data_IF_968297582967
#
_entry.id   IF_968297582967
#
_cell.length_a   1.000
_cell.length_b   1.000
_cell.length_c   1.000
_cell.angle_alpha   90.00
_cell.angle_beta   90.00
_cell.angle_gamma   90.00
#
_symmetry.space_group_name_H-M   'P 1'
#
loop_
_entity.id
_entity.type
_entity.pdbx_description
1 polymer ?
#
# COMPACT_ATOMS: atom_id res chain seq x y z
N UNK A 1 60.07 -52.55 -24.79
CA UNK A 1 59.47 -52.06 -23.65
C UNK A 1 58.57 -50.62 -23.99
N UNK A 2 57.48 -51.28 -25.14
CA UNK A 2 56.57 -49.95 -25.68
C UNK A 2 55.27 -49.90 -25.24
N UNK A 3 54.73 -51.43 -24.56
CA UNK A 3 53.56 -52.06 -24.51
C UNK A 3 52.96 -51.31 -22.78
N UNK A 4 53.93 -50.97 -22.14
CA UNK A 4 53.86 -50.49 -21.16
C UNK A 4 53.15 -49.01 -21.14
N UNK A 5 54.23 -47.62 -21.89
CA UNK A 5 53.54 -46.79 -21.58
C UNK A 5 52.05 -46.42 -22.50
N UNK A 6 51.74 -47.45 -23.14
CA UNK A 6 50.30 -47.02 -23.54
C UNK A 6 49.02 -47.34 -22.44
N UNK A 7 49.62 -48.37 -21.79
CA UNK A 7 48.42 -48.71 -20.81
C UNK A 7 48.34 -47.58 -19.63
N UNK A 8 49.46 -46.97 -19.45
CA UNK A 8 50.01 -45.47 -18.50
C UNK A 8 48.81 -44.23 -18.47
N UNK A 9 48.88 -44.16 -19.78
CA UNK A 9 48.26 -43.07 -20.57
C UNK A 9 46.99 -42.97 -20.45
N UNK A 10 46.74 -44.62 -21.03
CA UNK A 10 44.71 -44.80 -21.10
C UNK A 10 44.04 -44.59 -19.20
N UNK A 11 45.16 -45.12 -18.05
CA UNK A 11 44.50 -44.54 -16.98
C UNK A 11 44.37 -43.38 -16.46
N UNK A 12 45.10 -42.42 -16.82
CA UNK A 12 45.13 -41.36 -16.18
C UNK A 12 43.95 -40.57 -17.34
N UNK A 13 44.06 -40.60 -18.29
CA UNK A 13 42.34 -40.60 -18.94
C UNK A 13 40.93 -41.18 -18.56
N UNK A 14 41.04 -42.29 -17.69
CA UNK A 14 39.85 -42.66 -16.96
C UNK A 14 39.64 -42.37 -15.58
N UNK A 15 40.70 -42.19 -14.89
CA UNK A 15 40.73 -41.33 -13.76
C UNK A 15 40.16 -40.18 -14.06
N UNK A 16 40.32 -38.81 -15.25
CA UNK A 16 39.71 -37.88 -15.36
C UNK A 16 38.43 -38.08 -15.66
N UNK A 17 38.01 -39.16 -16.37
CA UNK A 17 36.35 -39.52 -16.64
C UNK A 17 35.77 -39.55 -15.57
N UNK A 18 36.26 -40.58 -14.98
CA UNK A 18 35.58 -40.87 -13.46
C UNK A 18 35.87 -39.63 -12.27
N UNK A 19 36.87 -38.92 -12.10
CA UNK A 19 36.86 -37.79 -11.41
C UNK A 19 35.70 -36.64 -12.32
N UNK A 20 35.85 -36.52 -13.16
CA UNK A 20 34.82 -35.56 -14.00
C UNK A 20 33.47 -35.69 -13.64
N UNK A 21 33.12 -36.85 -13.61
CA UNK A 21 31.50 -37.90 -13.87
C UNK A 21 31.63 -37.63 -11.96
N UNK A 22 32.17 -37.82 -11.10
CA UNK A 22 32.15 -37.84 -9.77
C UNK A 22 32.11 -35.96 -9.24
N UNK A 23 32.64 -35.49 -9.94
CA UNK A 23 32.82 -33.57 -9.49
C UNK A 23 31.48 -33.32 -10.36
N UNK A 24 31.40 -33.66 -11.79
CA UNK A 24 29.73 -33.17 -12.16
C UNK A 24 28.52 -33.88 -11.44
N UNK A 25 28.95 -34.95 -10.84
CA UNK A 25 27.66 -35.52 -10.05
C UNK A 25 27.62 -34.62 -8.52
N UNK A 26 28.71 -34.24 -7.93
CA UNK A 26 28.63 -33.14 -6.99
C UNK A 26 28.52 -31.46 -7.14
N UNK A 27 29.03 -31.30 -8.86
CA UNK A 27 28.63 -30.01 -9.02
C UNK A 27 27.43 -29.71 -9.84
N UNK A 28 26.40 -30.42 -10.35
CA UNK A 28 25.48 -30.69 -10.73
C UNK A 28 24.34 -30.37 -9.66
N UNK A 29 24.50 -30.33 -8.59
CA UNK A 29 23.66 -29.70 -7.22
C UNK A 29 24.20 -28.43 -6.75
N UNK A 30 24.97 -27.71 -7.81
CA UNK A 30 25.73 -26.60 -7.06
C UNK A 30 25.52 -25.30 -8.25
N UNK A 31 24.77 -24.33 -7.87
CA UNK A 31 25.40 -23.06 -9.22
C UNK A 31 26.79 -22.64 -9.55
N UNK A 32 26.68 -22.57 -11.03
CA UNK A 32 27.75 -22.20 -11.56
C UNK A 32 28.59 -21.14 -10.82
N UNK A 33 29.73 -20.93 -10.66
CA UNK A 33 30.87 -19.86 -9.71
C UNK A 33 30.81 -18.42 -9.71
N UNK A 34 30.07 -18.23 -11.31
CA UNK A 34 29.80 -17.17 -11.87
C UNK A 34 28.12 -16.58 -11.74
N UNK A 35 27.20 -17.32 -10.86
CA UNK A 35 26.03 -17.03 -10.83
C UNK A 35 26.17 -15.80 -9.96
N UNK A 36 24.86 -14.77 -10.56
CA UNK A 36 24.42 -13.52 -9.55
C UNK A 36 22.84 -13.78 -9.86
N UNK A 37 22.24 -13.81 -8.58
CA UNK A 37 20.96 -13.68 -8.37
C UNK A 37 20.56 -12.39 -7.37
N UNK A 38 19.38 -11.68 -7.94
CA UNK A 38 19.00 -10.61 -7.58
C UNK A 38 19.82 -9.69 -7.00
N UNK A 39 21.44 -9.58 -7.38
CA UNK A 39 22.56 -8.78 -6.76
C UNK A 39 23.55 -9.33 -5.99
N UNK A 40 22.95 -11.15 -5.62
CA UNK A 40 23.69 -11.95 -4.93
C UNK A 40 24.33 -12.93 -5.29
N UNK A 41 25.93 -12.89 -5.06
CA UNK A 41 26.49 -13.98 -5.89
C UNK A 41 26.63 -15.28 -4.93
N UNK A 42 25.95 -16.07 -5.61
CA UNK A 42 25.16 -17.47 -5.26
C UNK A 42 26.08 -18.95 -6.12
N UNK A 43 27.28 -18.09 -6.53
CA UNK A 43 28.14 -19.24 -7.36
C UNK A 43 28.40 -20.36 -6.14
N UNK A 44 28.90 -22.06 -6.80
CA UNK A 44 29.52 -22.84 -5.50
C UNK A 44 28.18 -23.30 -4.85
N UNK A 45 27.06 -22.57 -4.38
CA UNK A 45 25.87 -22.88 -3.33
C UNK A 45 24.89 -23.67 -3.99
N UNK A 46 24.22 -24.90 -3.15
CA UNK A 46 23.27 -25.73 -3.41
C UNK A 46 21.77 -24.75 -3.32
N UNK A 47 21.05 -25.36 -4.35
CA UNK A 47 19.89 -24.62 -4.70
C UNK A 47 19.07 -23.70 -3.14
N UNK A 48 19.25 -24.54 -1.99
CA UNK A 48 18.37 -24.50 -0.52
C UNK A 48 19.29 -23.24 -0.32
N UNK A 49 20.47 -23.23 -0.23
CA UNK A 49 21.65 -22.21 0.57
C UNK A 49 21.43 -20.87 -0.50
N UNK A 50 21.14 -21.27 -2.07
CA UNK A 50 20.98 -19.97 -2.77
C UNK A 50 20.09 -19.25 -2.21
N UNK A 51 18.90 -20.13 -2.11
CA UNK A 51 17.52 -19.59 -2.05
C UNK A 51 17.73 -18.61 -0.10
N UNK A 52 18.30 -19.34 0.68
CA UNK A 52 18.60 -18.39 2.00
C UNK A 52 19.28 -17.14 1.70
N UNK A 53 20.18 -17.39 0.88
CA UNK A 53 21.21 -16.17 0.83
C UNK A 53 20.77 -15.19 -0.16
N UNK A 54 19.85 -15.08 -1.03
CA UNK A 54 19.36 -14.51 -1.71
C UNK A 54 17.92 -13.50 -1.10
N UNK A 55 16.81 -14.48 -0.58
CA UNK A 55 16.37 -13.96 0.52
C UNK A 55 16.21 -13.15 1.47
N UNK A 56 17.77 -13.57 2.42
CA UNK A 56 18.25 -12.52 3.69
C UNK A 56 18.09 -11.15 2.78
N UNK A 57 18.81 -10.97 1.52
CA UNK A 57 19.28 -10.02 1.23
C UNK A 57 18.13 -8.93 0.51
N UNK A 58 17.29 -9.67 -0.18
CA UNK A 58 16.12 -9.04 -1.05
C UNK A 58 14.84 -8.82 -0.67
N UNK A 59 14.35 -10.07 0.33
CA UNK A 59 13.29 -9.91 1.40
C UNK A 59 13.14 -9.17 2.55
N UNK A 60 14.74 -9.26 3.31
CA UNK A 60 14.47 -8.25 4.82
C UNK A 60 14.22 -6.86 4.54
N UNK A 61 14.58 -5.71 3.43
CA UNK A 61 14.20 -4.93 3.28
C UNK A 61 12.30 -4.52 2.76
N UNK A 62 11.76 -5.33 2.85
CA UNK A 62 10.33 -5.48 2.21
C UNK A 62 9.82 -6.01 3.54
N UNK A 63 10.55 -6.53 4.66
CA UNK A 63 9.87 -6.51 6.21
C UNK A 63 9.83 -5.30 6.90
N UNK A 64 10.41 -4.42 6.48
CA UNK A 64 10.99 -2.98 7.26
C UNK A 64 9.39 -2.50 7.43
N UNK A 65 9.03 -1.95 8.64
CA UNK A 65 7.87 -1.10 8.77
C UNK A 65 7.56 -0.21 8.25
N UNK A 66 6.50 0.21 8.15
CA UNK A 66 6.05 1.27 7.56
C UNK A 66 4.73 1.17 8.62
N UNK A 67 4.71 2.80 9.02
CA UNK A 67 4.14 3.53 9.84
C UNK A 67 2.82 4.21 9.00
N UNK A 68 1.35 3.83 9.23
CA UNK A 68 0.29 4.37 8.32
C UNK A 68 -0.42 5.59 9.08
N UNK A 69 -0.75 6.68 9.12
CA UNK A 69 -1.62 7.48 10.05
C UNK A 69 -2.33 8.24 9.08
N UNK A 70 -3.12 8.65 10.09
CA UNK A 70 -4.57 9.41 9.18
C UNK A 70 -5.03 9.98 10.46
N UNK A 71 -4.72 11.64 10.82
CA UNK A 71 -5.48 12.01 12.35
C UNK A 71 -5.14 10.93 13.16
N UNK A 72 -6.01 10.80 14.11
CA UNK A 72 -5.50 10.08 14.91
C UNK A 72 -5.73 8.23 14.72
N UNK A 73 -5.68 8.15 13.73
CA UNK A 73 -5.51 6.45 13.49
C UNK A 73 -3.92 6.10 12.96
N UNK A 74 -3.68 5.40 13.61
CA UNK A 74 -2.03 4.63 13.69
C UNK A 74 -2.21 3.28 12.79
N UNK A 75 -1.66 2.69 12.33
CA UNK A 75 -0.92 1.63 11.96
C UNK A 75 0.34 1.03 11.57
N UNK A 76 1.13 -0.28 11.59
CA UNK A 76 1.73 -0.67 10.88
C UNK A 76 1.62 -1.92 10.18
N UNK A 77 2.56 -1.46 8.77
CA UNK A 77 2.47 -2.67 7.85
C UNK A 77 4.10 -2.83 6.76
N UNK A 78 4.24 -3.76 6.24
CA UNK A 78 5.17 -3.61 5.74
C UNK A 78 4.95 -3.76 4.34
N UNK A 79 6.08 -3.72 3.36
CA UNK A 79 6.05 -3.53 1.72
C UNK A 79 5.87 -5.52 1.44
N UNK A 80 6.04 -6.00 1.72
CA UNK A 80 5.50 -8.01 2.00
C UNK A 80 3.94 -7.76 2.55
N UNK A 81 3.38 -7.36 3.71
CA UNK A 81 2.23 -6.83 3.82
C UNK A 81 1.11 -6.80 2.98
N UNK A 82 1.27 -5.35 2.24
CA UNK A 82 0.88 -4.92 0.89
C UNK A 82 1.32 -5.56 -0.19
N UNK A 83 1.84 -6.50 -0.17
CA UNK A 83 1.91 -7.82 -1.41
C UNK A 83 3.16 -6.99 -2.59
N UNK A 84 3.63 -6.05 -2.16
CA UNK A 84 5.06 -6.52 -2.77
C UNK A 84 6.28 -7.62 -2.43
N UNK A 85 5.74 -8.59 -3.37
CA UNK A 85 6.86 -9.85 -3.05
C UNK A 85 7.76 -10.32 -3.91
N UNK A 86 8.53 -11.18 -3.30
CA UNK A 86 9.80 -11.50 -4.72
C UNK A 86 9.68 -13.56 -4.72
N UNK A 87 8.84 -13.44 -5.94
CA UNK A 87 9.17 -15.20 -5.68
C UNK A 87 11.06 -15.50 -5.77
N UNK A 88 11.79 -15.61 -5.14
CA UNK A 88 13.06 -16.39 -4.98
C UNK A 88 13.23 -17.87 -5.39
N UNK A 89 12.42 -18.64 -4.90
CA UNK A 89 12.31 -19.92 -5.40
C UNK A 89 12.51 -20.20 -6.64
N UNK A 90 11.60 -19.38 -7.81
CA UNK A 90 11.48 -19.54 -9.14
C UNK A 90 12.86 -18.68 -9.97
N UNK A 91 13.20 -17.68 -9.27
CA UNK A 91 14.41 -16.94 -9.84
C UNK A 91 15.34 -17.81 -9.54
N UNK A 92 15.60 -18.71 -8.56
CA UNK A 92 17.27 -19.48 -8.13
C UNK A 92 16.81 -20.36 -9.51
N UNK A 93 15.51 -21.61 -9.57
CA UNK A 93 15.09 -22.60 -10.25
C UNK A 93 15.69 -21.94 -11.87
N UNK A 94 15.30 -20.80 -11.95
CA UNK A 94 15.72 -20.48 -14.08
C UNK A 94 17.76 -20.14 -13.27
N UNK A 95 17.80 -19.89 -12.55
CA UNK A 95 19.63 -20.13 -12.64
C UNK A 95 19.97 -21.12 -12.62
N UNK A 96 19.70 -21.66 -11.71
CA UNK A 96 20.02 -23.71 -11.72
C UNK A 96 19.82 -23.67 -13.32
N UNK A 97 18.53 -23.98 -13.91
CA UNK A 97 18.18 -24.41 -15.24
C UNK A 97 19.40 -23.86 -16.82
N UNK A 98 19.59 -22.43 -16.42
CA UNK A 98 20.47 -21.68 -17.16
C UNK A 98 22.22 -22.37 -16.97
N UNK A 99 22.17 -22.93 -15.84
CA UNK A 99 23.59 -23.39 -15.10
C UNK A 99 23.40 -24.80 -15.89
N UNK A 100 22.73 -25.23 -16.07
CA UNK A 100 22.43 -26.96 -16.70
C UNK A 100 22.39 -26.83 -18.39
N UNK A 101 21.62 -26.37 -18.76
CA UNK A 101 21.76 -25.62 -20.35
C UNK A 101 22.85 -26.41 -20.99
N UNK A 102 22.72 -26.98 -22.04
CA UNK A 102 24.25 -27.49 -23.17
C UNK A 102 24.91 -28.90 -22.30
N UNK A 103 25.55 -29.30 -23.24
CA UNK A 103 26.29 -30.65 -23.32
C UNK A 103 27.26 -30.42 -22.19
N UNK A 104 27.60 -31.52 -21.57
CA UNK A 104 28.54 -31.80 -20.19
C UNK A 104 29.98 -31.15 -20.67
N UNK A 105 30.31 -31.21 -22.12
CA UNK A 105 32.05 -30.78 -21.97
C UNK A 105 31.60 -28.85 -22.51
N UNK A 106 30.77 -28.40 -22.43
CA UNK A 106 30.59 -27.03 -22.60
C UNK A 106 30.18 -26.20 -20.97
N UNK A 107 30.00 -27.08 -20.12
CA UNK A 107 29.25 -27.19 -19.00
C UNK A 107 30.79 -27.12 -18.14
N UNK A 108 31.63 -27.88 -18.07
CA UNK A 108 33.14 -27.68 -17.71
C UNK A 108 33.99 -26.74 -18.36
N UNK A 109 33.45 -26.70 -19.48
CA UNK A 109 34.95 -25.51 -20.12
C UNK A 109 34.27 -23.88 -19.63
N UNK A 110 32.95 -23.94 -19.63
CA UNK A 110 32.74 -22.28 -18.98
C UNK A 110 33.07 -22.65 -17.45
N UNK A 111 32.64 -23.80 -16.62
CA UNK A 111 33.31 -23.68 -15.40
C UNK A 111 35.24 -23.62 -15.18
N UNK A 112 36.32 -24.31 -16.30
CA UNK A 112 37.10 -23.76 -16.30
C UNK A 112 37.82 -22.85 -16.64
N UNK A 113 37.16 -21.96 -18.24
CA UNK A 113 37.45 -20.81 -18.24
C UNK A 113 37.22 -19.63 -18.34
N UNK A 114 35.61 -19.66 -17.79
CA UNK A 114 34.97 -18.73 -17.90
C UNK A 114 34.45 -17.67 -18.72
N UNK A 115 33.29 -16.48 -18.34
CA UNK A 115 32.57 -15.74 -19.34
C UNK A 115 31.97 -16.68 -19.94
N UNK A 116 29.95 -16.20 -20.41
CA UNK A 116 29.59 -14.85 -19.87
C UNK A 116 28.54 -15.35 -18.26
N UNK A 117 29.24 -14.25 -17.35
CA UNK A 117 28.60 -14.33 -16.19
C UNK A 117 26.70 -14.48 -16.31
N UNK A 118 26.40 -15.41 -15.59
CA UNK A 118 24.75 -15.34 -15.51
C UNK A 118 24.09 -14.56 -14.27
N UNK A 119 23.85 -13.71 -14.95
CA UNK A 119 22.67 -12.76 -14.00
C UNK A 119 21.27 -13.11 -14.40
N UNK A 120 20.29 -13.51 -12.97
CA UNK A 120 18.99 -13.79 -12.83
C UNK A 120 18.61 -12.26 -11.33
N UNK A 121 17.79 -11.35 -12.77
CA UNK A 121 16.97 -9.54 -12.01
C UNK A 121 16.18 -10.46 -11.49
N UNK A 122 15.96 -10.08 -10.05
CA UNK A 122 15.13 -10.37 -9.31
C UNK A 122 14.33 -9.11 -8.64
N UNK A 123 13.05 -8.86 -9.41
CA UNK A 123 12.45 -7.52 -9.38
C UNK A 123 11.22 -8.41 -8.59
N UNK A 124 10.88 -7.11 -7.07
CA UNK A 124 9.52 -7.57 -6.36
C UNK A 124 8.79 -7.45 -7.57
N UNK A 125 7.05 -7.98 -7.57
CA UNK A 125 6.38 -7.50 -8.17
C UNK A 125 4.78 -7.72 -7.08
N UNK A 126 4.23 -6.47 -7.40
CA UNK A 126 2.80 -7.06 -6.83
C UNK A 126 1.89 -8.19 -6.66
N UNK A 127 1.58 -9.06 -5.73
CA UNK A 127 0.86 -9.96 -5.54
C UNK A 127 -0.43 -9.73 -4.64
N UNK A 128 -1.34 -10.51 -4.30
CA UNK A 128 -2.21 -10.12 -3.34
C UNK A 128 -1.41 -9.56 -1.88
N UNK A 129 -2.21 -8.33 -1.21
CA UNK A 129 -1.92 -7.74 -0.82
C UNK A 129 -3.07 -7.18 0.34
N UNK A 130 -2.34 -6.44 1.37
CA UNK A 130 -3.58 -5.89 2.45
C UNK A 130 -3.65 -4.56 2.29
N UNK A 131 -3.34 -4.08 0.76
CA UNK A 131 -3.74 -2.21 0.74
C UNK A 131 -5.03 -1.99 0.71
N UNK A 132 -6.08 -2.64 0.65
CA UNK A 132 -7.24 -2.15 0.73
C UNK A 132 -8.04 -2.53 2.21
N UNK A 133 -7.44 -3.31 2.90
CA UNK A 133 -8.08 -3.35 4.66
C UNK A 133 -7.49 -2.38 5.41
N UNK A 134 -5.88 -1.76 5.24
CA UNK A 134 -5.72 -0.94 5.83
C UNK A 134 -6.44 0.11 5.25
N UNK A 135 -6.51 1.00 4.08
CA UNK A 135 -6.93 2.29 3.86
C UNK A 135 -8.99 1.80 4.38
N UNK A 136 -9.22 0.43 4.03
CA UNK A 136 -10.84 0.87 4.62
C UNK A 136 -10.76 1.23 6.32
N UNK A 137 -9.87 0.50 7.03
CA UNK A 137 -9.46 0.45 8.52
C UNK A 137 -9.75 2.20 8.99
N UNK A 138 -8.65 2.98 8.01
CA UNK A 138 -8.64 4.17 8.12
C UNK A 138 -9.73 4.97 7.93
N UNK A 139 -10.19 4.50 7.00
CA UNK A 139 -11.51 5.01 6.35
C UNK A 139 -12.53 5.20 7.63
N UNK A 140 -13.00 4.11 8.11
CA UNK A 140 -13.91 3.99 9.48
C UNK A 140 -13.21 4.79 10.44
N UNK A 141 -11.98 5.28 10.81
CA UNK A 141 -11.30 6.03 11.82
C UNK A 141 -11.83 7.43 11.47
N UNK A 142 -11.47 7.82 10.21
CA UNK A 142 -10.81 9.11 9.99
C UNK A 142 -12.44 9.75 9.45
N UNK A 143 -13.22 8.83 8.31
CA UNK A 143 -14.69 9.71 7.97
C UNK A 143 -15.57 10.11 8.52
N UNK A 144 -15.98 11.44 8.96
CA UNK A 144 -16.79 12.19 10.02
C UNK A 144 -17.99 12.74 8.66
N UNK A 145 -19.10 12.61 8.78
CA UNK A 145 -20.21 13.11 8.20
C UNK A 145 -20.01 14.77 8.26
N UNK A 146 -20.35 15.44 7.36
CA UNK A 146 -20.33 17.11 7.81
C UNK A 146 -21.89 17.23 8.15
N UNK A 147 -21.74 18.55 9.25
CA UNK A 147 -23.50 18.54 10.02
C UNK A 147 -23.12 19.85 9.62
N UNK A 148 -24.92 19.92 8.66
CA UNK A 148 -25.67 20.94 8.45
C UNK A 148 -26.08 21.96 9.36
N UNK A 149 -25.68 23.32 8.76
CA UNK A 149 -26.81 24.13 9.50
C UNK A 149 -27.93 24.21 9.81
N UNK A 150 -28.37 23.95 11.47
CA UNK A 150 -29.68 24.30 11.43
C UNK A 150 -30.39 25.72 12.27
N UNK A 151 -31.51 25.87 12.00
CA UNK A 151 -32.51 26.53 13.26
C UNK A 151 -33.40 25.88 14.03
N UNK A 152 -32.58 26.13 14.76
CA UNK A 152 -33.10 25.72 16.33
C UNK A 152 -34.21 26.83 17.02
N UNK A 153 -35.71 26.50 17.49
CA UNK A 153 -36.63 27.52 17.78
C UNK A 153 -37.41 26.74 19.09
N UNK A 154 -36.76 25.78 19.52
CA UNK A 154 -37.45 25.13 20.78
C UNK A 154 -37.72 25.87 21.86
N UNK A 155 -36.22 27.24 22.58
CA UNK A 155 -36.87 28.33 22.98
C UNK A 155 -38.07 29.64 22.90
N UNK A 156 -38.11 29.05 21.77
CA UNK A 156 -38.95 30.37 21.12
C UNK A 156 -38.34 31.08 20.70
N UNK A 157 -37.45 31.66 20.99
CA UNK A 157 -36.80 32.16 19.56
C UNK A 157 -36.01 31.40 18.71
N UNK A 158 -35.11 32.12 17.82
CA UNK A 158 -34.38 31.31 16.85
C UNK A 158 -33.03 31.41 17.15
N UNK A 159 -32.43 29.98 17.27
CA UNK A 159 -31.10 30.07 17.55
C UNK A 159 -30.41 29.15 16.38
N UNK A 160 -29.57 29.94 15.84
CA UNK A 160 -29.02 29.14 14.77
C UNK A 160 -27.74 28.31 14.96
N UNK A 161 -27.62 26.65 15.17
CA UNK A 161 -26.87 25.68 15.13
C UNK A 161 -26.01 25.83 13.26
N UNK A 162 -24.44 26.38 14.18
CA UNK A 162 -23.79 26.72 12.48
C UNK A 162 -23.41 25.20 12.07
N UNK A 163 -23.04 25.23 11.22
CA UNK A 163 -22.56 24.28 9.84
C UNK A 163 -21.15 23.83 10.99
N UNK A 164 -20.76 22.28 10.60
CA UNK A 164 -19.57 21.79 10.81
C UNK A 164 -18.83 21.12 9.84
N UNK A 165 -18.01 21.25 9.10
CA UNK A 165 -17.52 20.37 8.14
C UNK A 165 -16.89 19.01 8.16
N UNK A 166 -17.04 18.14 7.44
CA UNK A 166 -16.99 16.50 7.59
C UNK A 166 -15.50 16.33 7.50
N UNK A 167 -15.18 15.37 7.50
CA UNK A 167 -13.55 14.33 7.00
C UNK A 167 -14.03 13.34 5.92
N UNK A 168 -13.24 13.05 5.29
CA UNK A 168 -13.43 11.84 3.89
C UNK A 168 -12.22 11.83 4.14
N UNK A 169 -11.43 10.18 4.23
CA UNK A 169 -10.56 9.68 3.43
C UNK A 169 -10.29 9.54 1.93
N UNK A 170 -9.23 10.44 1.09
CA UNK A 170 -9.13 9.94 -0.09
C UNK A 170 -8.63 8.71 -0.71
N UNK A 171 -9.42 8.05 -0.60
CA UNK A 171 -8.75 6.81 -1.06
C UNK A 171 -7.71 5.93 -2.13
N UNK A 172 -7.91 6.83 -3.40
CA UNK A 172 -7.13 6.93 -4.49
C UNK A 172 -5.66 7.71 -3.98
N UNK A 173 -5.40 8.59 -3.15
CA UNK A 173 -4.50 9.59 -3.14
C UNK A 173 -3.70 8.74 -1.76
N UNK A 174 -4.74 8.03 -1.37
CA UNK A 174 -4.16 7.54 0.00
C UNK A 174 -3.49 5.92 -0.22
N UNK A 175 -4.23 5.41 -1.47
CA UNK A 175 -3.68 4.12 -2.20
C UNK A 175 -1.90 4.33 -2.69
N UNK A 176 -2.07 5.72 -3.51
CA UNK A 176 -0.77 6.10 -4.52
C UNK A 176 0.19 6.21 -2.98
N UNK A 177 -0.04 7.38 -2.10
CA UNK A 177 1.01 7.49 -1.09
C UNK A 177 1.56 6.07 -0.52
N UNK A 178 0.80 5.22 0.06
CA UNK A 178 0.94 3.68 0.54
C UNK A 178 1.92 3.39 -0.52
N UNK A 179 1.48 2.67 -1.86
CA UNK A 179 2.53 2.36 -2.26
C UNK A 179 3.37 2.67 -2.92
N UNK A 180 3.71 4.24 -2.91
CA UNK A 180 4.86 4.75 -3.13
C UNK A 180 5.77 4.55 -2.05
N UNK A 181 5.57 4.31 -0.76
CA UNK A 181 5.99 4.25 0.71
C UNK A 181 6.88 2.99 0.49
N UNK A 182 6.18 1.61 0.41
CA UNK A 182 6.42 0.79 0.02
C UNK A 182 7.55 0.92 -1.10
N UNK A 183 7.46 1.04 -2.32
CA UNK A 183 8.42 1.18 -3.68
C UNK A 183 9.69 1.62 -3.06
N UNK A 184 9.35 3.04 -2.42
CA UNK A 184 10.48 3.89 -1.98
C UNK A 184 11.11 3.70 -0.84
N UNK A 185 10.45 2.39 0.22
CA UNK A 185 11.31 2.20 1.38
C UNK A 185 11.12 3.31 2.59
N UNK A 186 9.91 3.99 2.94
CA UNK A 186 9.87 4.77 3.38
C UNK A 186 9.04 4.52 4.49
N UNK A 187 10.02 4.22 6.24
CA UNK A 187 9.54 4.14 6.92
C UNK A 187 8.26 4.72 7.58
N UNK A 188 7.39 5.88 6.84
CA UNK A 188 6.40 6.38 7.36
C UNK A 188 5.49 7.01 6.61
N UNK A 189 4.11 7.15 5.91
CA UNK A 189 3.39 7.72 5.38
C UNK A 189 1.77 8.37 6.39
N UNK A 190 1.67 9.33 5.68
CA UNK A 190 0.46 10.23 5.86
C UNK A 190 -0.87 10.03 4.53
N UNK A 191 -1.94 9.00 4.97
CA UNK A 191 -3.02 9.35 4.76
C UNK A 191 -3.53 10.48 4.23
N UNK A 192 -3.82 10.71 2.81
CA UNK A 192 -4.77 11.77 2.35
C UNK A 192 -5.83 11.68 2.72
N UNK A 193 -6.47 13.30 3.36
CA UNK A 193 -7.71 13.10 3.75
C UNK A 193 -8.41 14.62 3.34
N UNK A 194 -9.41 15.14 3.19
CA UNK A 194 -10.04 16.10 1.95
C UNK A 194 -11.36 16.46 3.26
N UNK A 195 -11.73 17.68 3.37
CA UNK A 195 -12.84 18.10 4.14
C UNK A 195 -13.76 18.33 3.06
N UNK A 196 -15.65 17.74 3.87
CA UNK A 196 -16.48 17.78 3.31
C UNK A 196 -17.68 18.39 3.48
N UNK A 197 -17.41 19.72 2.71
CA UNK A 197 -18.75 20.38 2.98
C UNK A 197 -19.99 20.03 3.53
N UNK A 198 -20.70 20.47 4.74
CA UNK A 198 -22.00 20.91 4.41
C UNK A 198 -23.26 20.75 3.29
N UNK A 199 -24.35 20.41 3.42
CA UNK A 199 -25.38 20.26 2.54
C UNK A 199 -25.59 22.10 2.76
N UNK A 200 -26.13 22.13 3.72
CA UNK A 200 -26.73 23.20 4.30
C UNK A 200 -25.51 24.28 4.93
N UNK A 201 -24.96 25.08 4.40
CA UNK A 201 -23.89 26.23 4.86
C UNK A 201 -24.42 27.23 5.79
N UNK A 202 -23.82 28.12 6.00
CA UNK A 202 -23.66 29.24 7.28
C UNK A 202 -24.74 30.22 6.73
N UNK A 203 -24.65 30.49 5.53
CA UNK A 203 -24.77 31.44 4.65
C UNK A 203 -26.53 31.31 4.48
N UNK A 204 -27.10 29.55 4.56
CA UNK A 204 -28.24 29.18 4.05
C UNK A 204 -29.33 29.73 5.11
N UNK A 205 -28.66 29.61 6.65
CA UNK A 205 -29.46 29.86 7.38
C UNK A 205 -29.22 31.60 8.13
N UNK A 206 -28.55 32.31 7.58
CA UNK A 206 -27.67 33.82 7.98
C UNK A 206 -28.84 34.52 7.84
N UNK A 207 -29.82 34.26 7.49
CA UNK A 207 -31.56 35.61 7.70
C UNK A 207 -32.19 34.53 7.94
N UNK A 208 -33.34 34.51 8.95
CA UNK A 208 -34.47 34.05 9.36
C UNK A 208 -35.55 35.37 9.97
N UNK A 209 -36.86 34.69 9.54
CA UNK A 209 -38.01 34.97 9.67
C UNK A 209 -38.88 34.61 11.10
N UNK A 210 -38.99 34.81 12.25
CA UNK A 210 -40.03 34.60 13.04
C UNK A 210 -40.75 34.98 13.20
N UNK A 211 -42.24 34.84 13.47
CA UNK A 211 -43.43 35.44 13.36
C UNK A 211 -43.38 34.58 14.71
N UNK A 212 -44.25 35.44 15.56
CA UNK A 212 -44.73 35.58 16.93
C UNK A 212 -46.26 35.61 16.96
N UNK A 213 -47.14 35.04 16.66
CA UNK A 213 -48.40 35.26 16.83
C UNK A 213 -49.00 35.63 17.92
N UNK A 214 -48.87 35.34 19.01
CA UNK A 214 -48.99 35.33 20.23
C UNK A 214 -48.27 36.85 20.71
N UNK A 215 -48.09 36.94 20.05
CA UNK A 215 -47.38 38.65 20.04
C UNK A 215 -47.32 39.57 19.30
N UNK A 216 -47.78 39.14 18.20
CA UNK A 216 -48.56 40.13 16.71
C UNK A 216 -46.88 40.55 16.48
N UNK A 217 -45.92 40.13 16.59
CA UNK A 217 -44.55 40.52 16.31
C UNK A 217 -43.80 39.88 15.20
N UNK A 218 -43.41 40.04 14.19
CA UNK A 218 -42.17 39.24 13.33
C UNK A 218 -40.51 39.81 14.00
N UNK A 219 -39.88 39.15 14.12
CA UNK A 219 -38.42 39.16 14.35
C UNK A 219 -37.67 39.02 13.17
N UNK A 220 -36.94 39.59 12.52
CA UNK A 220 -35.81 39.61 11.56
C UNK A 220 -34.45 39.32 12.35
N UNK A 221 -34.05 38.17 11.98
CA UNK A 221 -32.92 37.79 12.17
C UNK A 221 -31.84 37.75 11.46
N UNK A 222 -30.16 38.62 11.76
CA UNK A 222 -29.31 37.80 11.01
C UNK A 222 -28.20 37.29 11.59
N UNK A 223 -27.63 36.30 11.05
CA UNK A 223 -26.88 35.70 12.05
C UNK A 223 -26.93 34.94 13.33
N UNK A 224 -28.45 34.84 13.71
CA UNK A 224 -28.79 34.57 14.78
C UNK A 224 -29.42 35.78 16.49
N UNK A 225 -29.24 37.17 15.59
CA UNK A 225 -29.09 38.07 16.36
C UNK A 225 -30.27 38.65 15.39
N UNK A 226 -31.23 39.56 16.35
CA UNK A 226 -32.72 40.22 16.00
C UNK A 226 -32.07 41.44 16.18
N UNK A 227 -31.96 41.72 14.39
CA UNK A 227 -31.38 43.42 13.97
C UNK A 227 -33.02 44.24 13.67
N UNK A 228 -34.31 43.29 13.18
CA UNK A 228 -35.37 44.35 13.04
C UNK A 228 -36.61 43.91 14.06
N UNK A 229 -37.46 44.26 14.72
CA UNK A 229 -38.52 43.88 14.79
C UNK A 229 -39.66 44.77 14.23
N UNK A 230 -40.84 44.21 13.97
CA UNK A 230 -41.94 44.62 13.46
C UNK A 230 -43.33 44.42 13.83
N UNK A 231 -44.18 45.30 14.30
CA UNK A 231 -45.66 44.52 14.18
C UNK A 231 -46.46 44.30 13.01
N UNK A 232 -47.08 43.15 13.10
CA UNK A 232 -47.77 42.52 12.30
C UNK A 232 -49.10 41.66 12.75
N UNK A 233 -50.40 41.99 11.55
CA UNK A 233 -51.20 41.25 12.36
C UNK A 233 -51.45 39.72 11.61
N UNK A 234 -51.71 39.25 12.55
CA UNK A 234 -51.68 37.36 12.48
C UNK A 234 -53.25 36.74 12.17
N UNK A 235 -53.40 36.08 11.79
CA UNK A 235 -54.72 35.43 11.63
C UNK A 235 -55.98 35.17 12.95
N UNK A 236 -56.69 35.97 12.36
CA UNK A 236 -58.26 35.86 13.92
C UNK A 236 -58.11 34.04 14.71
N UNK A 237 -58.63 34.08 15.61
CA UNK A 237 -59.24 33.06 15.83
C UNK A 237 -59.67 31.90 15.43
N UNK A 238 -60.98 32.33 14.74
CA UNK A 238 -61.29 31.58 13.43
C UNK A 238 -60.63 30.96 12.12
N UNK A 239 -59.39 31.83 12.16
CA UNK A 239 -58.61 31.22 11.23
C UNK A 239 -57.04 31.69 11.03
N UNK A 240 -56.81 30.79 12.38
CA UNK A 240 -55.53 31.36 12.71
C UNK A 240 -54.42 31.19 11.78
N UNK A 241 -53.38 31.97 11.93
CA UNK A 241 -52.05 31.66 11.31
C UNK A 241 -51.10 30.52 11.78
N UNK A 242 -51.08 29.67 10.61
CA UNK A 242 -50.54 28.19 10.63
C UNK A 242 -49.13 27.98 11.56
N UNK A 243 -48.69 27.22 12.23
CA UNK A 243 -47.56 27.47 13.13
C UNK A 243 -46.29 26.27 12.38
N UNK A 244 -45.46 26.28 12.13
CA UNK A 244 -44.54 25.45 11.29
C UNK A 244 -43.25 26.27 10.84
N UNK A 245 -42.66 25.56 10.15
CA UNK A 245 -41.50 26.20 9.45
C UNK A 245 -41.78 26.12 8.00
N UNK A 246 -41.47 27.59 7.31
CA UNK A 246 -41.74 27.50 5.87
C UNK A 246 -40.41 28.52 5.14
N UNK A 247 -40.11 27.95 3.51
CA UNK A 247 -39.21 27.87 3.48
C UNK A 247 -39.53 28.51 1.78
#
# INVERSE_FOLDING_TARGET
>A
MLVISIVTLLVVTSGSAAWAVNYDQRSSKTLLPDTVVGGVAVGGFEQAQAISAVRATVEEPLHRKIQVQAGEFQAETTAWDLGLQVDVPTAVRQAMGRSTEGNIFQRVWRRAFGNPSTSVDVTPAWGTGTVSGILDEAALAVNEEPVNAKIDTSTGFVKIVAPQEGRQLDLEASRAALLDAATSGKSSVELVSNAVEPEVGADAVSKVILVRTGENKLYLYENGEVTKEYSVATGEAKFPTPTGMWN
#
